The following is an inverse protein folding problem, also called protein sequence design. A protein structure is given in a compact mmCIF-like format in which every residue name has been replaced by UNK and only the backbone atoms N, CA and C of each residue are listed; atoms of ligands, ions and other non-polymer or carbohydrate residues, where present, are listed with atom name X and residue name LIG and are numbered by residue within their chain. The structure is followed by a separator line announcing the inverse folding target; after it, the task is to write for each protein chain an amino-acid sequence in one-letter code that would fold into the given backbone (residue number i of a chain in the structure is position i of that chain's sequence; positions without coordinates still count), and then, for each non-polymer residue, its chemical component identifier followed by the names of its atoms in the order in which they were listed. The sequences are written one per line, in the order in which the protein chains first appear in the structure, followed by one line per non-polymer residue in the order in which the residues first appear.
data_IF_404002026359
#
_entry.id   IF_404002026359
#
_cell.length_a   1.000
_cell.length_b   1.000
_cell.length_c   1.000
_cell.angle_alpha   90.00
_cell.angle_beta   90.00
_cell.angle_gamma   90.00
#
_symmetry.space_group_name_H-M   'P 1'
#
loop_
_entity.id
_entity.type
_entity.pdbx_description
1 polymer ?
#
# COMPACT_ATOMS: atom_id res chain seq x y z
N UNK A 1 -23.34 31.32 61.45
CA UNK A 1 -23.55 29.61 61.69
C UNK A 1 -23.99 29.93 60.46
N UNK A 2 -23.44 29.41 59.12
CA UNK A 2 -24.71 28.90 57.66
C UNK A 2 -23.92 27.96 57.24
N UNK A 3 -24.74 26.78 57.03
CA UNK A 3 -24.46 25.40 56.65
C UNK A 3 -24.23 25.19 55.13
N UNK A 4 -23.04 23.85 55.28
CA UNK A 4 -22.92 23.62 54.27
C UNK A 4 -24.12 23.02 53.07
N UNK A 5 -23.38 22.96 51.64
CA UNK A 5 -23.97 22.02 50.77
C UNK A 5 -24.58 23.13 49.13
N UNK A 6 -24.45 22.45 47.88
CA UNK A 6 -24.21 21.05 47.60
C UNK A 6 -23.81 21.37 46.22
N UNK A 7 -22.70 20.22 45.56
CA UNK A 7 -22.75 19.48 44.14
C UNK A 7 -22.41 20.32 43.04
N UNK A 8 -21.59 20.34 42.57
CA UNK A 8 -20.49 20.48 41.83
C UNK A 8 -20.21 19.20 40.94
N UNK A 9 -21.61 18.24 40.23
CA UNK A 9 -21.29 17.10 39.61
C UNK A 9 -20.09 17.12 38.63
N UNK A 10 -19.35 15.96 38.79
CA UNK A 10 -18.26 15.34 37.96
C UNK A 10 -18.66 15.21 36.61
N UNK A 11 -17.98 15.62 35.68
CA UNK A 11 -18.36 15.40 34.20
C UNK A 11 -17.72 14.33 34.09
N UNK A 12 -17.99 13.18 33.87
CA UNK A 12 -17.13 11.92 33.20
C UNK A 12 -16.57 11.98 32.33
N UNK A 13 -15.47 11.76 32.11
CA UNK A 13 -14.45 11.83 31.44
C UNK A 13 -14.70 10.81 29.87
N UNK A 14 -14.88 10.88 28.56
CA UNK A 14 -15.30 10.28 27.95
C UNK A 14 -13.93 9.63 27.51
N UNK A 15 -13.54 7.95 27.85
CA UNK A 15 -13.15 7.57 27.56
C UNK A 15 -13.18 6.90 25.72
N UNK A 16 -12.51 7.70 24.95
CA UNK A 16 -12.00 7.47 23.94
C UNK A 16 -11.62 6.44 23.50
N UNK A 17 -11.91 4.99 23.42
CA UNK A 17 -11.90 4.08 23.44
C UNK A 17 -10.50 3.95 22.05
N UNK A 18 -9.41 4.56 21.95
CA UNK A 18 -8.42 4.95 21.23
C UNK A 18 -8.72 3.07 20.89
N UNK A 19 -8.89 3.02 19.41
CA UNK A 19 -8.83 1.51 18.44
C UNK A 19 -7.49 1.56 18.10
N UNK A 20 -6.52 1.19 19.00
CA UNK A 20 -5.27 0.95 18.03
C UNK A 20 -5.43 -0.43 16.75
N UNK A 21 -5.63 0.24 15.87
CA UNK A 21 -5.65 0.09 14.20
C UNK A 21 -4.19 -1.18 14.61
N UNK A 22 -4.13 -2.30 14.42
CA UNK A 22 -3.33 -3.34 14.31
C UNK A 22 -2.31 -2.61 13.30
N UNK A 23 -0.90 -2.43 13.66
CA UNK A 23 -0.48 -1.60 12.68
C UNK A 23 0.39 -3.20 11.78
N UNK A 24 0.31 -3.06 10.70
CA UNK A 24 0.62 -4.20 10.00
C UNK A 24 2.20 -4.56 10.22
N UNK A 25 2.63 -5.74 10.54
CA UNK A 25 3.97 -5.26 10.69
C UNK A 25 4.63 -6.09 9.70
N UNK A 26 5.25 -4.89 9.13
CA UNK A 26 6.10 -5.68 7.96
C UNK A 26 7.92 -6.21 7.71
N UNK A 27 7.76 -6.99 7.69
CA UNK A 27 9.24 -8.41 7.63
C UNK A 27 9.61 -7.82 6.35
N UNK A 28 10.92 -8.13 6.29
CA UNK A 28 11.90 -7.38 5.27
C UNK A 28 10.83 -8.25 4.09
N UNK A 29 10.67 -7.45 3.07
CA UNK A 29 9.93 -7.65 1.98
C UNK A 29 11.21 -8.04 0.69
N UNK A 30 10.40 -8.87 -0.61
CA UNK A 30 11.30 -9.05 -1.35
C UNK A 30 11.69 -8.56 -2.68
N UNK A 31 13.07 -7.63 -2.97
CA UNK A 31 12.77 -6.83 -4.10
C UNK A 31 12.17 -7.27 -5.41
N UNK A 32 11.47 -6.46 -6.01
CA UNK A 32 10.95 -7.12 -7.38
C UNK A 32 11.82 -6.56 -8.51
N UNK A 33 12.15 -6.94 -9.66
CA UNK A 33 13.02 -6.18 -10.75
C UNK A 33 12.12 -5.25 -11.63
N UNK A 34 13.08 -3.92 -11.57
CA UNK A 34 11.76 -2.74 -12.59
C UNK A 34 12.68 -2.45 -13.81
N UNK A 35 13.68 -2.84 -14.01
CA UNK A 35 14.35 -2.45 -15.30
C UNK A 35 14.28 -2.35 -16.23
N UNK A 36 13.60 -4.14 -16.47
CA UNK A 36 12.66 -4.49 -17.68
C UNK A 36 11.43 -4.34 -18.12
N UNK A 37 10.39 -3.67 -16.73
CA UNK A 37 9.29 -3.35 -16.96
C UNK A 37 9.52 -1.92 -17.17
N UNK A 38 10.56 -0.65 -16.91
CA UNK A 38 10.68 0.41 -17.30
C UNK A 38 10.98 0.19 -19.21
N UNK A 39 11.35 -1.01 -19.55
CA UNK A 39 11.76 -0.80 -20.98
C UNK A 39 10.22 -0.71 -21.81
N UNK A 40 9.13 -1.81 -21.32
CA UNK A 40 8.16 -1.91 -21.07
C UNK A 40 7.61 -0.93 -21.54
N UNK A 41 7.41 -0.15 -20.73
CA UNK A 41 7.02 1.68 -20.21
C UNK A 41 7.17 2.30 -21.06
N UNK A 42 8.77 2.30 -21.72
CA UNK A 42 8.73 3.54 -22.49
C UNK A 42 8.48 2.83 -24.00
N UNK A 43 8.63 1.78 -24.00
CA UNK A 43 8.07 0.98 -25.82
C UNK A 43 6.72 1.47 -26.08
N UNK A 44 5.33 1.15 -24.86
CA UNK A 44 4.77 1.79 -24.65
C UNK A 44 3.99 3.09 -25.19
N UNK A 45 4.93 3.77 -24.92
CA UNK A 45 4.78 5.20 -24.70
C UNK A 45 5.11 5.77 -26.06
N UNK A 46 6.12 5.40 -26.57
CA UNK A 46 6.87 5.51 -28.01
C UNK A 46 5.52 4.26 -28.64
N UNK A 47 4.78 3.61 -28.57
CA UNK A 47 3.58 3.68 -29.30
C UNK A 47 2.24 4.20 -29.12
N UNK A 48 2.51 5.48 -28.21
CA UNK A 48 1.12 6.10 -27.88
C UNK A 48 0.11 5.55 -26.82
N UNK A 49 0.20 4.21 -26.31
CA UNK A 49 -0.41 3.39 -25.67
C UNK A 49 -0.89 4.54 -24.31
N UNK A 50 -1.61 4.79 -23.83
CA UNK A 50 -2.22 5.66 -22.97
C UNK A 50 -1.90 5.51 -21.30
N UNK A 51 -2.06 3.76 -20.67
CA UNK A 51 -2.36 3.22 -19.57
C UNK A 51 -0.85 4.28 -18.82
N UNK A 52 0.69 4.31 -19.31
CA UNK A 52 1.50 4.99 -18.71
C UNK A 52 1.42 5.72 -18.61
N UNK A 53 0.23 6.87 -18.38
CA UNK A 53 0.27 8.00 -17.86
C UNK A 53 -0.31 8.24 -16.65
N UNK A 54 -1.45 6.86 -16.62
CA UNK A 54 -2.07 6.73 -15.08
C UNK A 54 -1.19 5.60 -14.48
N UNK A 55 -0.73 6.09 -13.46
CA UNK A 55 0.07 5.40 -12.28
C UNK A 55 -0.61 3.92 -11.80
N UNK A 56 -1.68 3.38 -11.28
CA UNK A 56 -2.72 3.04 -11.38
C UNK A 56 -2.81 2.20 -12.75
N UNK A 57 -2.86 2.00 -13.14
CA UNK A 57 -2.69 1.53 -15.06
C UNK A 57 -1.47 0.66 -15.32
N UNK A 58 -0.29 1.52 -14.39
CA UNK A 58 1.14 1.05 -14.65
C UNK A 58 1.64 -0.28 -13.14
N UNK A 59 0.80 0.12 -11.84
CA UNK A 59 0.84 -0.44 -10.99
C UNK A 59 0.56 -1.98 -11.32
N UNK A 60 -0.78 -1.86 -11.91
CA UNK A 60 -1.38 -3.49 -11.92
C UNK A 60 -0.79 -4.18 -12.88
N UNK A 61 -0.59 -3.47 -14.19
CA UNK A 61 0.65 -4.10 -15.62
C UNK A 61 1.74 -4.82 -14.40
N UNK A 62 2.29 -4.22 -13.66
CA UNK A 62 3.27 -4.72 -12.90
C UNK A 62 3.42 -5.63 -11.98
N UNK A 63 1.82 -5.58 -11.13
CA UNK A 63 1.46 -6.63 -10.29
C UNK A 63 0.82 -8.06 -11.09
N UNK A 64 0.70 -8.06 -12.76
CA UNK A 64 0.53 -8.64 -13.25
C UNK A 64 -1.00 -9.67 -13.18
N UNK A 65 -1.43 -9.11 -11.89
CA UNK A 65 -2.34 -10.11 -11.69
C UNK A 65 -4.08 -9.45 -11.96
N UNK A 66 -4.41 -9.41 -13.22
CA UNK A 66 -5.64 -8.26 -13.18
C UNK A 66 -6.92 -9.15 -12.62
N UNK A 67 -6.98 -10.77 -12.84
CA UNK A 67 -7.97 -11.21 -11.94
C UNK A 67 -7.99 -11.27 -10.63
N UNK A 68 -7.71 -10.94 -9.87
CA UNK A 68 -7.47 -10.83 -8.73
C UNK A 68 -7.75 -9.60 -7.74
N UNK A 69 -8.56 -8.96 -7.10
CA UNK A 69 -9.48 -8.20 -6.65
C UNK A 69 -7.97 -6.86 -5.91
N UNK A 70 -8.02 -6.03 -6.10
CA UNK A 70 -6.92 -5.11 -5.68
C UNK A 70 -7.18 -4.73 -5.05
N UNK A 71 -6.35 -4.01 -4.05
CA UNK A 71 -6.73 -2.55 -3.36
C UNK A 71 -5.70 -1.36 -3.56
N UNK A 72 -5.28 -0.25 -4.02
CA UNK A 72 -4.43 0.88 -4.25
C UNK A 72 -4.89 1.98 -3.56
N UNK A 73 -3.43 1.93 -2.05
CA UNK A 73 -3.22 3.20 -1.78
C UNK A 73 -2.20 3.85 -2.32
N UNK A 74 -2.51 4.96 -2.34
CA UNK A 74 -1.40 5.83 -2.82
C UNK A 74 -0.77 7.30 -1.88
N UNK A 75 0.27 7.03 -1.77
CA UNK A 75 0.90 8.28 -0.84
C UNK A 75 1.78 8.89 -1.93
N UNK A 76 1.71 10.28 -1.93
CA UNK A 76 2.95 11.37 -2.18
C UNK A 76 4.12 11.07 -1.10
N UNK A 77 5.40 10.97 -1.68
CA UNK A 77 6.78 11.15 -0.53
C UNK A 77 7.74 11.87 -1.71
N UNK A 78 7.63 13.35 -1.08
CA UNK A 78 9.01 14.03 -1.45
C UNK A 78 8.44 14.13 -3.53
N UNK A 79 9.35 13.97 -4.29
CA UNK A 79 9.43 14.00 -6.06
C UNK A 79 8.71 12.11 -6.22
N UNK A 80 8.86 11.20 -5.48
CA UNK A 80 7.95 9.98 -5.52
C UNK A 80 6.48 9.33 -5.77
N UNK A 81 5.89 8.87 -5.77
CA UNK A 81 4.45 8.30 -5.68
C UNK A 81 5.04 6.69 -5.13
N UNK A 82 4.58 6.58 -3.79
CA UNK A 82 4.53 5.47 -3.17
C UNK A 82 3.64 4.49 -3.05
N UNK A 83 3.13 3.78 -3.82
CA UNK A 83 1.97 2.91 -3.89
C UNK A 83 2.14 1.81 -2.73
N UNK A 84 0.55 1.16 -1.90
CA UNK A 84 0.88 0.01 -1.58
C UNK A 84 -0.45 -0.91 -2.14
N UNK A 85 -0.03 -2.15 -2.65
CA UNK A 85 -0.68 -2.63 -3.57
C UNK A 85 -1.01 -4.02 -2.72
N UNK A 86 -2.36 -4.27 -2.40
CA UNK A 86 -2.79 -5.53 -1.75
C UNK A 86 -3.79 -6.25 -2.62
N UNK A 87 -3.80 -7.38 -2.55
CA UNK A 87 -4.25 -8.67 -3.95
C UNK A 87 -4.93 -9.22 -2.75
N UNK A 88 -5.88 -9.60 -2.65
CA UNK A 88 -6.84 -10.49 -1.54
C UNK A 88 -6.86 -12.05 -2.44
N UNK A 89 -5.87 -13.31 -1.97
CA UNK A 89 -6.16 -14.25 -2.66
C UNK A 89 -6.77 -15.24 -1.67
N UNK A 90 -7.24 -16.23 -2.01
CA UNK A 90 -8.32 -16.91 -1.15
C UNK A 90 -7.01 -17.79 -0.48
N UNK A 91 -5.77 -18.19 -0.90
CA UNK A 91 -5.06 -19.18 -0.22
C UNK A 91 -3.63 -18.28 0.63
N UNK A 92 -3.62 -16.92 0.38
CA UNK A 92 -2.55 -16.23 0.49
C UNK A 92 -2.84 -14.59 -0.15
N UNK A 93 -2.43 -13.67 1.12
CA UNK A 93 -2.62 -12.22 0.38
C UNK A 93 -1.57 -12.01 0.35
N UNK A 94 -1.00 -10.84 -0.92
CA UNK A 94 -0.21 -10.40 -1.47
C UNK A 94 -0.19 -8.75 -1.22
N UNK A 95 1.29 -8.52 -0.98
CA UNK A 95 1.28 -7.46 -0.85
C UNK A 95 2.31 -6.62 -1.81
N UNK A 96 2.89 -5.63 -2.47
CA UNK A 96 3.27 -4.35 -3.30
C UNK A 96 3.82 -3.43 -2.85
N UNK A 97 4.81 -2.88 -2.70
CA UNK A 97 4.95 -1.51 -2.16
C UNK A 97 5.94 -1.18 -3.77
N UNK A 98 5.67 -0.12 -3.83
CA UNK A 98 5.81 0.28 -5.42
C UNK A 98 6.51 2.04 -5.34
N UNK A 99 7.24 2.27 -5.60
CA UNK A 99 7.94 3.35 -5.84
C UNK A 99 8.08 4.23 -6.79
N UNK A 100 6.94 5.11 -7.61
CA UNK A 100 7.28 5.53 -8.93
C UNK A 100 7.92 6.85 -8.83
N UNK A 101 8.02 7.15 -9.68
CA UNK A 101 8.59 8.88 -9.94
C UNK A 101 8.07 8.96 -11.46
N UNK A 102 7.77 10.34 -11.68
CA UNK A 102 7.50 10.82 -13.02
C UNK A 102 8.54 11.23 -13.36
N UNK A 103 9.01 11.42 -14.74
CA UNK A 103 9.96 12.06 -16.03
C UNK A 103 9.87 11.50 -17.23
N UNK A 104 9.74 13.09 -17.77
CA UNK A 104 9.04 13.16 -19.35
C UNK A 104 7.96 12.67 -19.44
N UNK A 105 7.18 13.03 -18.59
CA UNK A 105 5.28 12.72 -18.60
C UNK A 105 4.99 11.51 -17.86
N UNK A 106 5.90 10.32 -18.08
CA UNK A 106 5.64 9.24 -17.95
C UNK A 106 5.89 8.58 -16.46
N UNK A 107 5.12 7.73 -15.87
CA UNK A 107 5.54 6.88 -14.76
C UNK A 107 6.40 6.02 -15.03
N UNK A 108 7.13 5.97 -14.08
CA UNK A 108 8.53 5.23 -14.05
C UNK A 108 8.78 3.90 -12.84
N UNK A 109 9.11 3.07 -12.85
CA UNK A 109 9.51 2.17 -11.61
C UNK A 109 10.71 2.89 -11.22
N UNK A 110 10.69 3.47 -9.51
CA UNK A 110 12.09 3.84 -9.10
C UNK A 110 12.16 2.57 -7.85
N UNK A 111 11.47 1.39 -7.41
CA UNK A 111 11.44 0.54 -6.54
C UNK A 111 10.43 -0.12 -6.44
N UNK A 112 10.58 -1.84 -6.31
CA UNK A 112 9.14 -2.28 -6.25
C UNK A 112 9.42 -3.65 -5.25
N UNK A 113 8.86 -3.53 -4.02
CA UNK A 113 8.90 -4.81 -3.51
C UNK A 113 7.56 -5.47 -2.97
N UNK A 114 7.90 -6.66 -2.85
CA UNK A 114 6.94 -7.80 -2.97
C UNK A 114 6.97 -8.35 -1.18
N UNK A 115 5.47 -8.95 -0.74
CA UNK A 115 6.09 -10.15 0.17
C UNK A 115 4.10 -10.68 0.39
N UNK A 116 4.27 -11.93 1.26
CA UNK A 116 3.21 -12.60 1.00
C UNK A 116 2.72 -12.99 2.54
N UNK A 117 0.91 -13.35 2.71
CA UNK A 117 0.88 -13.27 3.91
C UNK A 117 -0.02 -14.53 3.88
N UNK A 118 0.40 -15.64 4.61
CA UNK A 118 -0.34 -17.13 4.28
C UNK A 118 -1.53 -17.32 5.13
N UNK A 119 -2.38 -17.99 4.76
CA UNK A 119 -3.28 -18.19 5.77
C UNK A 119 -3.10 -18.38 6.93
N UNK A 120 -3.46 -17.36 8.17
CA UNK A 120 -3.64 -17.98 9.60
C UNK A 120 -2.30 -17.11 9.69
N UNK A 121 -1.54 -16.30 9.46
CA UNK A 121 -0.28 -15.94 9.58
C UNK A 121 -0.73 -13.84 9.60
N UNK A 122 0.00 -13.47 10.49
CA UNK A 122 -0.38 -11.90 11.05
C UNK A 122 0.38 -11.57 10.00
N UNK A 123 1.86 -11.13 9.46
CA UNK A 123 2.44 -10.70 9.16
C UNK A 123 2.89 -10.95 7.31
N UNK A 124 3.35 -10.07 6.89
CA UNK A 124 3.58 -10.20 5.20
C UNK A 124 5.42 -10.73 5.38
N UNK A 125 6.02 -11.90 4.49
CA UNK A 125 7.09 -12.51 4.66
C UNK A 125 7.88 -11.81 3.08
N UNK A 126 9.15 -12.38 2.94
CA UNK A 126 9.49 -12.19 1.44
C UNK A 126 9.70 -13.08 0.86
N UNK A 127 8.53 -14.38 1.24
CA UNK A 127 8.74 -16.04 0.59
C UNK A 127 7.41 -16.17 0.17
N UNK A 128 7.35 -17.24 -0.91
CA UNK A 128 6.00 -17.28 -1.06
C UNK A 128 5.54 -18.58 -0.45
N UNK A 129 4.08 -18.28 0.29
CA UNK A 129 3.31 -19.24 0.77
C UNK A 129 3.85 -20.71 0.03
N UNK A 130 4.24 -21.78 0.78
CA UNK A 130 4.33 -23.20 0.47
C UNK A 130 3.08 -24.36 -0.26
#
# INVERSE_FOLDING_TARGET
MYKIGMLTTLLLANVTAAHAEAQAVFGRLASAPVQQFNQQIRQASEQHQKWVNDYREVALRFVGHSDIPSRIHAQQLDNDLVLSVALDGGKSDMLYILTLYRSDNLWQMRGAEMGWRCLGDHSFTPVPCP
#
